data_IF_777453921382
#
_entry.id   IF_777453921382
#
_cell.length_a   1.000
_cell.length_b   1.000
_cell.length_c   1.000
_cell.angle_alpha   90.00
_cell.angle_beta   90.00
_cell.angle_gamma   90.00
#
_symmetry.space_group_name_H-M   'P 1'
#
loop_
_entity.id
_entity.type
_entity.pdbx_description
1 polymer ?
#
# COMPACT_ATOMS: atom_id res chain seq x y z
N UNK A 1 -23.17 6.25 1.60
CA UNK A 1 -21.93 5.71 1.36
C UNK A 1 -21.15 4.80 2.33
N UNK A 2 -21.81 4.23 3.06
CA UNK A 2 -21.18 3.07 3.91
C UNK A 2 -21.41 1.66 3.67
N UNK A 3 -22.12 1.96 2.48
CA UNK A 3 -22.99 0.76 2.07
C UNK A 3 -21.63 -0.26 1.02
N UNK A 4 -21.01 1.00 0.25
CA UNK A 4 -20.06 0.81 -0.77
C UNK A 4 -18.33 0.42 -0.23
N UNK A 5 -18.31 0.94 0.68
CA UNK A 5 -16.96 0.84 1.69
C UNK A 5 -17.23 -1.03 2.47
N UNK A 6 -17.78 -1.55 2.50
CA UNK A 6 -18.23 -2.89 3.24
C UNK A 6 -17.93 -4.09 2.01
N UNK A 7 -18.79 -3.64 0.72
CA UNK A 7 -18.55 -4.38 -0.34
C UNK A 7 -17.05 -4.34 -0.79
N UNK A 8 -16.34 -3.14 -1.09
CA UNK A 8 -15.14 -2.79 -1.20
C UNK A 8 -14.39 -3.66 -0.56
N UNK A 9 -13.98 -3.59 0.76
CA UNK A 9 -13.49 -4.86 2.09
C UNK A 9 -13.88 -5.92 1.57
N UNK A 10 -15.14 -6.36 1.45
CA UNK A 10 -15.66 -7.99 1.23
C UNK A 10 -14.56 -8.35 -0.11
N UNK A 11 -14.73 -7.30 -1.57
CA UNK A 11 -14.38 -7.71 -2.77
C UNK A 11 -12.55 -7.64 -2.46
N UNK A 12 -12.08 -6.98 -1.68
CA UNK A 12 -10.55 -7.03 -1.42
C UNK A 12 -10.21 -8.20 -0.90
N UNK A 13 -11.00 -8.58 0.10
CA UNK A 13 -10.43 -9.91 0.79
C UNK A 13 -10.78 -11.29 -0.22
N UNK A 14 -11.37 -10.75 -0.66
CA UNK A 14 -12.01 -12.24 -1.92
C UNK A 14 -10.77 -12.45 -2.93
N UNK A 15 -10.24 -10.89 -3.59
CA UNK A 15 -9.17 -11.34 -4.49
C UNK A 15 -8.07 -11.36 -4.04
N UNK A 16 -7.78 -11.40 -2.80
CA UNK A 16 -6.63 -11.36 -2.15
C UNK A 16 -6.44 -12.86 -1.44
N UNK A 17 -7.45 -13.51 -1.48
CA UNK A 17 -7.91 -15.30 -1.34
C UNK A 17 -7.74 -15.34 -2.69
N UNK A 18 -7.84 -15.08 -3.74
CA UNK A 18 -7.95 -15.96 -5.15
C UNK A 18 -6.37 -15.85 -5.45
N UNK A 19 -5.55 -14.34 -5.66
CA UNK A 19 -4.30 -14.21 -5.69
C UNK A 19 -3.49 -15.36 -4.61
N UNK A 20 -3.53 -15.23 -3.86
CA UNK A 20 -2.79 -16.48 -2.94
C UNK A 20 -2.87 -17.84 -3.21
N UNK A 21 -4.47 -17.97 -3.91
CA UNK A 21 -4.61 -19.37 -4.40
C UNK A 21 -4.35 -19.64 -5.62
N UNK A 22 -3.85 -18.58 -6.48
CA UNK A 22 -3.28 -18.76 -7.63
C UNK A 22 -1.69 -18.40 -7.93
N UNK A 23 -1.15 -17.58 -6.88
CA UNK A 23 -0.01 -17.47 -6.69
C UNK A 23 0.89 -19.41 -6.16
N UNK A 24 -0.27 -20.08 -5.68
CA UNK A 24 0.42 -21.41 -5.24
C UNK A 24 0.37 -22.11 -6.41
N UNK A 25 -0.54 -21.76 -7.32
CA UNK A 25 -0.62 -22.61 -8.46
C UNK A 25 0.36 -22.05 -9.73
N UNK A 26 0.37 -21.07 -9.58
CA UNK A 26 1.45 -20.41 -10.76
C UNK A 26 2.70 -19.61 -10.31
N UNK A 27 3.89 -19.95 -9.87
CA UNK A 27 4.57 -19.59 -9.25
C UNK A 27 5.49 -18.56 -10.02
N UNK A 28 5.57 -19.33 -11.10
CA UNK A 28 6.41 -18.11 -12.27
C UNK A 28 5.89 -16.94 -12.88
N UNK A 29 4.21 -16.99 -12.68
CA UNK A 29 3.46 -15.74 -12.73
C UNK A 29 2.64 -15.00 -12.02
N UNK A 30 2.84 -15.35 -11.00
CA UNK A 30 2.73 -14.35 -10.01
C UNK A 30 2.46 -12.57 -10.00
N UNK A 31 3.23 -12.09 -10.70
CA UNK A 31 3.28 -10.99 -11.27
C UNK A 31 2.59 -10.00 -11.87
N UNK A 32 1.99 -10.79 -13.25
CA UNK A 32 1.82 -10.40 -14.20
C UNK A 32 0.20 -9.39 -14.26
N UNK A 33 -0.10 -8.72 -13.13
CA UNK A 33 -0.64 -7.66 -13.20
C UNK A 33 -1.22 -6.78 -11.91
N UNK A 34 0.16 -6.75 -11.01
CA UNK A 34 -0.04 -6.10 -9.51
C UNK A 34 -0.21 -4.55 -9.98
N UNK A 35 0.13 -4.19 -11.07
CA UNK A 35 -0.41 -2.75 -11.43
C UNK A 35 -1.72 -2.12 -11.08
N UNK A 36 -2.16 -3.27 -12.43
CA UNK A 36 -3.72 -3.25 -12.63
C UNK A 36 -4.55 -3.50 -11.17
N UNK A 37 -3.94 -4.24 -9.95
CA UNK A 37 -4.61 -4.49 -8.78
C UNK A 37 -4.12 -3.16 -7.87
N UNK A 38 -2.83 -2.64 -8.00
CA UNK A 38 -2.55 -1.38 -7.16
C UNK A 38 -3.29 -0.05 -7.74
N UNK A 39 -3.90 -0.07 -9.10
CA UNK A 39 -4.23 1.01 -9.51
C UNK A 39 -5.93 1.01 -9.63
N UNK A 40 -6.20 -0.19 -8.73
CA UNK A 40 -7.78 -0.20 -9.01
C UNK A 40 -8.54 0.47 -8.03
N UNK A 41 -9.67 1.35 -8.17
CA UNK A 41 -10.57 2.32 -7.27
C UNK A 41 -10.83 1.78 -6.20
N UNK A 42 -11.37 0.49 -5.74
CA UNK A 42 -11.78 -0.46 -4.81
C UNK A 42 -10.65 -0.47 -3.91
N UNK A 43 -9.48 -0.34 -4.46
CA UNK A 43 -8.58 -0.90 -3.34
C UNK A 43 -7.68 0.80 -3.06
N UNK A 44 -7.92 1.73 -3.79
CA UNK A 44 -7.80 3.06 -3.30
C UNK A 44 -8.64 3.60 -2.37
N UNK A 45 -10.24 3.15 -2.51
CA UNK A 45 -11.03 3.59 -1.26
C UNK A 45 -10.90 2.65 -0.48
N UNK A 46 -10.52 1.39 -0.43
CA UNK A 46 -10.24 0.76 0.63
C UNK A 46 -8.60 1.63 1.56
N UNK A 47 -7.79 1.47 0.75
CA UNK A 47 -6.49 2.50 1.42
C UNK A 47 -7.16 3.73 2.17
N UNK A 48 -7.74 4.20 1.33
CA UNK A 48 -8.40 5.77 1.62
C UNK A 48 -9.00 5.30 3.33
N UNK A 49 -10.04 4.98 3.29
CA UNK A 49 -10.56 4.33 4.57
C UNK A 49 -9.99 4.15 5.84
N UNK A 50 -8.52 3.63 5.57
CA UNK A 50 -7.99 2.71 6.56
C UNK A 50 -6.87 4.58 6.92
N UNK A 51 -6.64 5.17 5.83
CA UNK A 51 -6.41 6.59 6.09
C UNK A 51 -6.96 7.21 7.45
N UNK A 52 -8.53 7.31 6.42
CA UNK A 52 -8.98 8.35 7.37
C UNK A 52 -9.75 8.06 8.54
N UNK A 53 -9.95 6.88 9.02
CA UNK A 53 -9.64 6.16 10.42
C UNK A 53 -8.73 6.16 11.32
N UNK A 54 -7.53 6.18 10.67
CA UNK A 54 -6.21 6.22 11.37
C UNK A 54 -6.15 8.27 12.07
N UNK A 55 -5.65 7.79 13.59
CA UNK A 55 -5.05 8.94 14.36
C UNK A 55 -4.49 10.06 13.14
N UNK A 56 -3.02 9.37 12.41
CA UNK A 56 -2.56 9.86 11.29
C UNK A 56 -3.66 10.89 10.04
N UNK A 57 -4.87 10.77 10.37
CA UNK A 57 -5.63 11.67 9.25
C UNK A 57 -5.72 13.05 9.43
N UNK A 58 -5.60 13.78 10.78
CA UNK A 58 -5.66 14.60 10.76
C UNK A 58 -4.23 15.45 10.50
N UNK A 59 -3.26 14.76 10.73
CA UNK A 59 -1.96 15.25 10.56
C UNK A 59 -1.89 15.12 9.08
N UNK A 60 -1.29 16.90 8.70
CA UNK A 60 -1.07 17.12 7.13
C UNK A 60 0.50 16.95 7.21
N UNK A 61 0.74 16.49 5.89
CA UNK A 61 2.19 16.89 4.96
C UNK A 61 2.69 17.72 4.94
N UNK A 62 3.11 17.61 3.99
CA UNK A 62 4.12 19.37 2.74
C UNK A 62 3.17 20.18 2.50
N UNK A 63 2.13 19.18 2.09
CA UNK A 63 1.08 19.73 1.10
C UNK A 63 0.09 20.97 2.12
N UNK A 64 -0.15 20.68 3.56
CA UNK A 64 -0.89 20.89 4.27
C UNK A 64 -2.14 20.54 4.12
N UNK A 65 -2.78 19.30 3.35
CA UNK A 65 -4.02 18.64 3.11
C UNK A 65 -4.39 17.68 4.04
N UNK A 66 -5.27 17.35 4.21
CA UNK A 66 -5.78 16.72 5.50
C UNK A 66 -6.79 15.91 5.23
N UNK A 67 -7.18 14.67 5.64
CA UNK A 67 -8.54 13.80 5.93
C UNK A 67 -9.88 14.62 5.86
N UNK A 68 -9.92 15.51 6.21
CA UNK A 68 -11.25 16.99 6.46
C UNK A 68 -11.15 17.88 4.94
N UNK A 69 -10.41 17.90 4.88
CA UNK A 69 -9.94 19.41 4.00
C UNK A 69 -10.24 18.41 2.62
N UNK A 70 -9.79 16.68 2.23
CA UNK A 70 -10.57 16.13 1.30
C UNK A 70 -11.83 16.29 1.03
N UNK A 71 -11.93 15.23 2.13
CA UNK A 71 -13.47 15.58 2.32
C UNK A 71 -14.56 16.48 2.18
N UNK A 72 -14.28 17.81 2.05
CA UNK A 72 -15.00 18.91 2.10
C UNK A 72 -14.88 19.19 0.95
N UNK A 73 -13.64 18.98 0.13
CA UNK A 73 -13.85 19.06 -1.50
C UNK A 73 -14.57 17.56 -2.17
N UNK A 74 -14.19 16.80 -1.95
CA UNK A 74 -14.71 15.36 -2.56
C UNK A 74 -13.72 14.37 -2.36
N UNK A 75 -14.29 13.29 -1.91
CA UNK A 75 -13.46 12.29 -1.71
C UNK A 75 -13.37 11.38 -3.28
N UNK A 76 -14.32 11.28 -3.65
CA UNK A 76 -14.62 10.24 -4.82
C UNK A 76 -13.92 11.22 -6.14
N UNK A 77 -13.45 12.47 -6.23
CA UNK A 77 -12.66 13.17 -7.69
C UNK A 77 -11.13 13.01 -7.28
N UNK A 78 -11.14 13.07 -5.66
CA UNK A 78 -9.42 13.27 -5.20
C UNK A 78 -9.27 11.61 -5.79
N UNK A 79 -9.49 10.30 -5.42
CA UNK A 79 -9.50 9.15 -5.54
C UNK A 79 -9.44 8.76 -7.47
N UNK A 80 -10.53 9.04 -7.80
CA UNK A 80 -10.45 9.28 -9.41
C UNK A 80 -8.95 10.16 -10.08
N UNK A 81 -9.07 11.18 -9.35
CA UNK A 81 -7.62 11.82 -9.77
C UNK A 81 -6.56 11.05 -9.56
N UNK A 82 -6.49 10.64 -8.07
CA UNK A 82 -5.37 9.62 -7.96
C UNK A 82 -5.28 8.31 -8.79
N UNK A 83 -6.09 7.65 -9.22
CA UNK A 83 -6.17 6.68 -9.77
C UNK A 83 -5.35 6.99 -11.36
N UNK A 84 -6.07 8.32 -12.10
CA UNK A 84 -5.83 8.56 -13.29
C UNK A 84 -4.32 8.77 -13.15
N UNK A 85 -3.41 9.55 -12.22
CA UNK A 85 -1.96 9.65 -12.57
C UNK A 85 -1.38 8.79 -11.81
N UNK A 86 -1.84 7.80 -11.12
CA UNK A 86 -1.02 6.58 -10.72
C UNK A 86 -1.38 5.72 -12.47
N UNK A 87 -2.36 5.63 -13.06
CA UNK A 87 -2.72 4.50 -14.53
C UNK A 87 -1.46 5.10 -15.09
N UNK A 88 -1.39 6.48 -15.42
CA UNK A 88 -0.46 7.24 -16.36
C UNK A 88 0.80 7.37 -15.97
N UNK A 89 1.39 6.78 -14.70
CA UNK A 89 2.71 7.11 -14.39
C UNK A 89 3.17 8.41 -14.07
N UNK A 90 2.07 9.39 -14.32
CA UNK A 90 2.40 10.50 -13.32
C UNK A 90 2.22 11.50 -11.78
N UNK A 91 2.06 10.14 -11.30
CA UNK A 91 2.40 10.20 -9.99
C UNK A 91 3.76 10.13 -9.64
N UNK A 92 3.81 11.30 -8.36
CA UNK A 92 5.50 11.47 -8.13
C UNK A 92 4.86 11.93 -6.60
N UNK A 93 5.99 10.73 -5.70
CA UNK A 93 5.79 10.68 -4.04
C UNK A 93 6.22 12.20 -3.63
N UNK A 94 5.42 12.55 -2.89
CA UNK A 94 5.94 13.95 -2.30
C UNK A 94 6.89 14.01 -1.06
N UNK A 95 7.65 14.51 -0.72
CA UNK A 95 8.86 14.72 0.18
C UNK A 95 8.22 14.84 1.43
N UNK A 96 8.76 13.84 2.08
CA UNK A 96 8.28 13.82 3.35
C UNK A 96 7.96 15.34 4.74
N UNK A 97 7.48 15.44 5.07
CA UNK A 97 7.74 16.39 6.14
C UNK A 97 8.12 16.23 7.67
N UNK A 98 9.23 16.98 8.07
CA UNK A 98 9.89 16.19 9.21
C UNK A 98 9.12 16.90 10.24
N UNK A 99 9.23 16.12 11.32
CA UNK A 99 8.43 16.00 12.85
C UNK A 99 9.64 15.42 13.90
N UNK A 100 9.91 16.58 14.74
CA UNK A 100 11.14 15.88 15.92
C UNK A 100 10.21 15.49 16.84
N UNK A 101 9.90 14.48 17.46
CA UNK A 101 9.38 13.51 18.58
C UNK A 101 10.38 13.56 19.77
N UNK A 102 10.58 14.19 20.51
CA UNK A 102 11.41 13.98 22.07
C UNK A 102 11.38 12.70 22.20
N UNK A 103 12.72 11.93 22.43
CA UNK A 103 12.58 10.71 23.32
C UNK A 103 12.23 10.77 25.12
N UNK A 104 11.62 10.12 25.35
CA UNK A 104 11.29 9.87 26.97
C UNK A 104 12.50 9.73 27.44
N UNK A 105 12.15 10.89 28.44
CA UNK A 105 13.89 10.82 29.55
C UNK A 105 14.76 11.11 28.69
N UNK A 106 14.57 11.37 27.63
CA UNK A 106 16.01 11.91 27.06
C UNK A 106 16.50 13.25 26.78
N UNK A 107 16.61 14.42 27.09
CA UNK A 107 16.47 15.93 27.02
C UNK A 107 17.48 15.88 25.66
N UNK A 108 17.07 16.62 24.96
CA UNK A 108 17.87 16.94 23.95
C UNK A 108 18.28 16.01 22.43
N UNK A 109 17.96 14.70 22.86
CA UNK A 109 17.47 13.78 21.75
C UNK A 109 16.13 13.70 21.07
N UNK A 110 15.83 13.45 20.06
CA UNK A 110 15.02 13.22 18.77
C UNK A 110 14.78 11.75 18.17
N UNK A 111 13.28 11.94 18.11
CA UNK A 111 13.18 10.93 16.94
C UNK A 111 12.50 11.41 15.97
N UNK A 112 13.70 11.46 14.48
CA UNK A 112 13.10 12.13 13.54
C UNK A 112 11.77 11.23 12.80
N UNK A 113 10.84 11.83 12.84
CA UNK A 113 8.97 11.03 12.03
C UNK A 113 9.13 12.08 10.42
N UNK A 114 9.15 11.25 9.70
CA UNK A 114 8.88 11.76 8.04
C UNK A 114 7.10 11.71 8.48
N UNK A 115 6.32 12.88 8.10
CA UNK A 115 4.78 12.52 7.71
C UNK A 115 4.65 12.95 6.31
N UNK A 116 4.08 11.79 5.33
CA UNK A 116 3.54 11.16 4.24
C UNK A 116 2.38 12.77 3.94
N UNK A 117 2.43 12.89 2.63
CA UNK A 117 0.90 13.84 2.33
C UNK A 117 -0.30 12.60 2.39
N UNK A 118 -1.38 13.03 2.72
CA UNK A 118 -2.56 12.23 2.30
C UNK A 118 -2.58 11.56 1.29
N UNK A 119 -2.58 11.96 -0.01
CA UNK A 119 -1.74 11.32 -1.45
C UNK A 119 -1.41 10.06 -1.20
N UNK A 120 0.13 10.12 -0.79
CA UNK A 120 1.24 9.11 -0.64
C UNK A 120 0.78 8.29 -0.05
N UNK A 121 0.38 8.67 1.46
CA UNK A 121 -0.29 7.21 2.63
C UNK A 121 -1.51 6.57 1.74
N UNK A 122 -2.55 6.89 0.56
CA UNK A 122 -3.40 6.04 0.56
C UNK A 122 -2.82 5.12 -0.53
N UNK A 123 -1.71 5.64 -1.23
CA UNK A 123 -0.65 4.86 -1.96
C UNK A 123 0.53 3.76 -1.43
N UNK A 124 0.70 3.94 -0.49
CA UNK A 124 1.30 3.21 0.46
C UNK A 124 0.60 2.50 1.42
N UNK A 125 -0.83 2.61 1.49
CA UNK A 125 -1.83 1.59 1.81
C UNK A 125 -2.39 0.66 1.26
N UNK A 126 -2.42 1.05 -0.18
CA UNK A 126 -2.87 0.90 -1.12
C UNK A 126 -1.73 -0.69 -1.85
N UNK A 127 -0.51 -0.44 -1.87
CA UNK A 127 0.68 -1.40 -1.58
C UNK A 127 0.57 -2.22 -0.66
N UNK A 128 0.75 -2.45 0.42
CA UNK A 128 0.33 -2.38 1.83
C UNK A 128 -0.58 -4.13 1.61
N UNK A 129 -1.65 -3.16 1.15
CA UNK A 129 -2.70 -4.13 0.92
C UNK A 129 -2.63 -5.23 -0.47
N UNK A 130 -1.67 -4.71 -1.05
CA UNK A 130 -1.22 -5.77 -1.86
C UNK A 130 -0.18 -6.37 -1.80
N UNK A 131 0.57 -6.52 -0.66
CA UNK A 131 1.89 -7.01 -0.09
C UNK A 131 1.54 -7.99 0.70
N UNK A 132 0.58 -7.82 1.25
CA UNK A 132 -0.28 -9.22 2.03
C UNK A 132 -0.14 -10.60 1.66
N UNK A 133 -0.17 -10.46 0.25
CA UNK A 133 -0.41 -11.44 -0.71
C UNK A 133 1.13 -12.24 -1.07
N UNK A 134 2.01 -11.22 -1.00
CA UNK A 134 3.19 -11.58 -1.04
C UNK A 134 3.94 -11.97 -0.04
N UNK A 135 3.44 -11.62 1.75
CA UNK A 135 4.00 -12.03 2.26
C UNK A 135 3.79 -13.55 3.27
N UNK A 136 2.96 -14.04 2.46
CA UNK A 136 2.30 -15.34 2.73
C UNK A 136 2.93 -16.00 1.50
N UNK A 137 3.39 -15.44 0.77
CA UNK A 137 4.58 -16.28 -0.13
C UNK A 137 5.81 -16.56 0.30
N UNK A 138 6.71 -15.65 0.95
CA UNK A 138 7.98 -14.72 1.80
C UNK A 138 7.81 -16.49 2.53
N UNK A 139 6.98 -16.54 3.50
CA UNK A 139 6.77 -17.93 4.60
C UNK A 139 6.57 -19.22 3.91
N UNK A 140 7.33 -19.62 2.82
CA UNK A 140 7.07 -20.73 2.24
C UNK A 140 8.64 -20.41 1.73
N UNK A 141 9.06 -19.12 1.39
CA UNK A 141 10.61 -19.25 0.89
C UNK A 141 11.02 -19.68 1.96
N UNK A 142 11.33 -19.01 3.29
CA UNK A 142 12.22 -19.89 4.31
C UNK A 142 12.01 -20.95 4.99
N UNK A 143 10.60 -21.45 4.43
CA UNK A 143 10.65 -23.19 3.92
C UNK A 143 11.60 -24.21 3.42
N UNK A 144 11.82 -23.97 2.26
CA UNK A 144 12.68 -24.47 1.41
C UNK A 144 13.86 -24.15 1.42
N UNK A 145 14.36 -23.05 2.43
CA UNK A 145 15.97 -22.70 2.27
C UNK A 145 16.46 -23.56 3.72
N UNK A 146 15.50 -24.01 4.44
CA UNK A 146 16.16 -24.99 5.79
C UNK A 146 16.70 -26.48 5.35
N UNK A 147 16.10 -26.93 3.92
CA UNK A 147 16.91 -28.34 3.38
C UNK A 147 18.13 -28.04 2.50
N UNK A 148 19.36 -27.67 2.66
CA UNK A 148 20.16 -27.80 1.95
C UNK A 148 20.82 -28.18 0.67
N UNK A 149 20.00 -28.32 0.16
CA UNK A 149 19.97 -28.50 -1.59
C UNK A 149 20.67 -26.91 -2.30
N UNK A 150 21.81 -26.79 -2.64
CA UNK A 150 22.32 -26.21 -3.51
C UNK A 150 21.07 -26.01 -4.66
N UNK A 151 20.89 -24.50 -5.11
CA UNK A 151 20.17 -24.33 -6.23
C UNK A 151 21.00 -24.31 -7.62
N UNK A 152 19.96 -25.14 -8.74
CA UNK A 152 20.73 -25.83 -10.20
C UNK A 152 20.65 -23.84 -10.62
N UNK A 153 22.42 -23.68 -10.83
CA UNK A 153 22.55 -22.63 -11.57
C UNK A 153 22.10 -23.27 -13.26
N UNK A 154 21.04 -22.63 -13.62
CA UNK A 154 20.25 -22.17 -14.94
C UNK A 154 21.53 -21.55 -15.38
N UNK A 155 21.90 -22.86 -16.46
CA UNK A 155 22.74 -22.52 -17.25
C UNK A 155 22.03 -21.17 -18.46
N UNK A 156 22.78 -19.78 -18.51
CA UNK A 156 22.41 -18.75 -19.69
C UNK A 156 22.91 -20.05 -21.07
N UNK A 157 21.56 -19.83 -21.98
CA UNK A 157 22.25 -20.32 -23.41
C UNK A 157 21.33 -19.66 -24.09
N UNK A 158 21.27 -19.76 -25.37
CA UNK A 158 22.58 -19.03 -26.35
C UNK A 158 21.88 -18.14 -26.86
#
# INVERSE_FOLDING_TARGET
MDTDHRTDKVWVLGIQRKLYQWSKANPDDQWRDMWGWLTDLRVLRHAWQRVASNKGGRTAGVDGMTVGRIRNRSEHRFLVDLQADLRSGAYRPSPARRKLIPKAGKPGQFRPLGIPTIRDRVVQGAAKINWIVEAAWCARFSETQTTGEPMPLRAAGP
#
